data_IF_693707702203
#
_entry.id   IF_693707702203
#
_cell.length_a   1.000
_cell.length_b   1.000
_cell.length_c   1.000
_cell.angle_alpha   90.00
_cell.angle_beta   90.00
_cell.angle_gamma   90.00
#
_symmetry.space_group_name_H-M   'P 1'
#
loop_
_entity.id
_entity.type
_entity.pdbx_description
1 polymer ?
#
# COMPACT_ATOMS: atom_id res chain seq x y z
N UNK A 1 58.45 -31.71 11.77
CA UNK A 1 57.17 -32.10 11.65
C UNK A 1 56.98 -32.05 10.24
N UNK A 2 56.55 -33.43 9.55
CA UNK A 2 56.31 -33.07 8.15
C UNK A 2 55.13 -32.72 7.42
N UNK A 3 55.87 -31.71 6.26
CA UNK A 3 55.34 -30.77 5.50
C UNK A 3 53.84 -31.97 4.56
N UNK A 4 53.63 -33.19 4.59
CA UNK A 4 52.94 -34.13 4.03
C UNK A 4 51.35 -33.59 5.09
N UNK A 5 51.61 -33.41 6.08
CA UNK A 5 50.49 -33.05 7.09
C UNK A 5 49.78 -31.92 6.81
N UNK A 6 50.38 -30.65 6.29
CA UNK A 6 49.60 -29.51 5.50
C UNK A 6 48.26 -30.05 4.93
N UNK A 7 48.58 -30.97 3.90
CA UNK A 7 47.37 -31.09 2.69
C UNK A 7 45.76 -31.88 3.11
N UNK A 8 46.26 -32.73 4.29
CA UNK A 8 45.78 -33.25 5.12
C UNK A 8 44.62 -32.44 5.75
N UNK A 9 45.61 -31.68 6.85
CA UNK A 9 44.96 -30.14 7.24
C UNK A 9 43.89 -29.88 6.80
N UNK A 10 44.50 -29.28 5.70
CA UNK A 10 43.70 -28.49 4.60
C UNK A 10 42.24 -29.20 4.40
N UNK A 11 42.38 -30.26 3.37
CA UNK A 11 41.27 -31.23 3.50
C UNK A 11 39.74 -31.02 4.48
N UNK A 12 40.59 -31.19 5.99
CA UNK A 12 40.14 -31.59 6.66
C UNK A 12 38.77 -30.08 7.07
N UNK A 13 40.02 -29.12 7.16
CA UNK A 13 39.54 -27.89 6.88
C UNK A 13 38.23 -27.07 6.19
N UNK A 14 39.06 -27.68 5.24
CA UNK A 14 37.53 -27.78 3.77
C UNK A 14 36.34 -28.45 4.08
N UNK A 15 36.77 -29.48 4.47
CA UNK A 15 35.63 -30.38 4.99
C UNK A 15 34.69 -29.71 5.85
N UNK A 16 34.97 -29.00 7.19
CA UNK A 16 34.28 -28.29 8.12
C UNK A 16 33.94 -27.32 8.09
N UNK A 17 34.71 -26.75 6.67
CA UNK A 17 33.97 -25.34 6.34
C UNK A 17 32.26 -25.57 5.49
N UNK A 18 32.75 -26.50 4.66
CA UNK A 18 31.57 -26.61 4.06
C UNK A 18 30.48 -27.49 4.79
N UNK A 19 30.55 -28.44 5.64
CA UNK A 19 29.49 -29.25 6.88
C UNK A 19 28.81 -27.70 7.74
N UNK A 20 29.76 -26.46 8.23
CA UNK A 20 29.11 -25.15 8.88
C UNK A 20 28.59 -24.54 7.50
N UNK A 21 28.86 -24.17 6.11
CA UNK A 21 28.17 -23.69 5.23
C UNK A 21 26.74 -24.61 5.42
N UNK A 22 26.48 -25.48 5.10
CA UNK A 22 25.86 -26.02 4.95
C UNK A 22 24.66 -26.14 5.86
N UNK A 23 24.96 -26.45 7.14
CA UNK A 23 24.19 -26.27 8.59
C UNK A 23 23.80 -24.80 8.68
N UNK A 24 24.62 -23.41 8.16
CA UNK A 24 24.01 -22.15 8.44
C UNK A 24 22.85 -22.29 7.14
N UNK A 25 23.06 -22.83 6.00
CA UNK A 25 22.04 -22.79 4.75
C UNK A 25 20.58 -23.72 5.36
N UNK A 26 20.97 -24.90 5.75
CA UNK A 26 19.46 -25.59 6.59
C UNK A 26 18.80 -24.73 7.50
N UNK A 27 19.83 -23.74 8.47
CA UNK A 27 19.11 -23.30 9.64
C UNK A 27 18.44 -21.99 9.25
N UNK A 28 18.68 -20.85 7.89
CA UNK A 28 18.02 -19.90 6.99
C UNK A 28 16.78 -20.52 6.58
N UNK A 29 17.10 -21.70 5.89
CA UNK A 29 16.00 -22.10 5.51
C UNK A 29 14.67 -22.87 6.59
N UNK A 30 15.09 -23.58 7.57
CA UNK A 30 14.25 -23.00 8.58
C UNK A 30 13.65 -22.11 9.46
N UNK A 31 14.34 -21.03 9.67
CA UNK A 31 14.43 -19.62 9.95
C UNK A 31 12.82 -19.39 8.90
N UNK A 32 13.24 -19.22 7.75
CA UNK A 32 11.91 -19.02 6.79
C UNK A 32 11.05 -20.02 6.91
N UNK A 33 11.08 -21.19 7.23
CA UNK A 33 9.66 -22.15 7.11
C UNK A 33 8.83 -21.34 8.54
N UNK A 34 9.93 -20.85 9.48
CA UNK A 34 9.07 -20.65 10.65
C UNK A 34 8.32 -19.68 10.60
N UNK A 35 8.96 -18.39 9.83
CA UNK A 35 8.53 -16.70 9.62
C UNK A 35 7.19 -17.03 8.81
N UNK A 36 7.13 -18.29 8.14
CA UNK A 36 6.02 -18.33 7.07
C UNK A 36 4.76 -18.78 7.46
N UNK A 37 5.24 -19.39 8.56
CA UNK A 37 4.27 -20.65 9.36
C UNK A 37 3.61 -19.38 10.68
N UNK A 38 4.19 -18.55 10.92
CA UNK A 38 3.86 -17.37 12.16
C UNK A 38 2.74 -16.76 11.21
N UNK A 39 3.30 -15.60 9.97
CA UNK A 39 2.65 -15.01 8.91
C UNK A 39 1.10 -15.76 8.70
N UNK A 40 1.26 -17.14 8.42
CA UNK A 40 -0.39 -17.99 8.09
C UNK A 40 -1.13 -17.90 9.18
N UNK A 41 -0.33 -18.12 10.22
CA UNK A 41 -1.42 -18.36 11.79
C UNK A 41 -1.93 -17.00 12.16
N UNK A 42 -1.38 -15.83 11.63
CA UNK A 42 -1.78 -14.18 12.25
C UNK A 42 -2.75 -14.29 10.90
N UNK A 43 -2.67 -14.76 9.86
CA UNK A 43 -4.11 -14.63 8.80
C UNK A 43 -4.87 -14.91 9.32
N UNK A 44 -4.68 -16.43 9.67
CA UNK A 44 -5.92 -17.32 10.32
C UNK A 44 -6.46 -17.04 11.09
N UNK A 45 -6.07 -15.75 12.50
CA UNK A 45 -6.25 -15.57 13.52
C UNK A 45 -7.43 -14.58 13.37
N UNK A 46 -6.72 -14.08 12.71
CA UNK A 46 -7.36 -12.60 12.16
C UNK A 46 -8.92 -12.79 11.29
N UNK A 47 -8.54 -13.76 10.10
CA UNK A 47 -9.89 -14.35 9.53
C UNK A 47 -10.53 -14.72 10.28
N UNK A 48 -10.30 -15.61 11.85
CA UNK A 48 -11.44 -16.14 12.63
C UNK A 48 -12.11 -14.91 13.57
N UNK A 49 -11.41 -13.74 13.91
CA UNK A 49 -11.57 -12.82 14.60
C UNK A 49 -12.70 -11.83 14.03
N UNK A 50 -12.50 -11.77 12.90
CA UNK A 50 -13.26 -11.03 11.21
C UNK A 50 -14.56 -11.91 11.31
N UNK A 51 -14.52 -12.97 11.28
CA UNK A 51 -15.63 -13.92 11.18
C UNK A 51 -16.32 -14.62 11.90
N UNK A 52 -16.45 -14.03 13.16
CA UNK A 52 -16.49 -13.92 14.55
C UNK A 52 -17.46 -13.07 14.88
N UNK A 53 -17.15 -11.30 14.17
CA UNK A 53 -17.58 -10.13 14.51
C UNK A 53 -19.31 -10.68 14.28
N UNK A 54 -20.32 -9.73 14.94
CA UNK A 54 -21.91 -10.03 14.60
C UNK A 54 -21.92 -9.58 13.45
N UNK A 55 -22.88 -9.88 12.62
CA UNK A 55 -23.16 -9.14 11.23
C UNK A 55 -23.85 -8.31 11.60
N UNK A 56 -23.63 -7.01 10.93
CA UNK A 56 -24.21 -5.57 11.11
C UNK A 56 -25.48 -5.42 10.25
N UNK A 57 -26.43 -5.96 10.66
CA UNK A 57 -28.01 -6.09 10.16
C UNK A 57 -28.32 -4.66 10.26
N UNK A 58 -27.63 -3.62 10.75
CA UNK A 58 -28.44 -2.42 10.51
C UNK A 58 -28.46 -1.86 9.20
N UNK A 59 -29.59 -1.89 8.43
CA UNK A 59 -29.52 -0.95 7.18
C UNK A 59 -28.96 0.10 7.34
N UNK A 60 -28.18 0.76 6.06
CA UNK A 60 -27.81 2.05 5.73
C UNK A 60 -28.86 3.37 6.18
N UNK A 61 -29.21 3.47 7.24
CA UNK A 61 -30.42 4.12 7.83
C UNK A 61 -30.68 5.83 6.81
N UNK A 62 -31.48 6.33 6.85
CA UNK A 62 -31.77 7.67 6.98
C UNK A 62 -31.02 8.76 7.21
N UNK A 63 -30.88 8.55 8.36
CA UNK A 63 -30.09 9.10 9.33
C UNK A 63 -28.14 9.44 8.22
N UNK A 64 -27.64 8.31 8.04
CA UNK A 64 -26.85 8.04 7.41
C UNK A 64 -26.42 8.87 6.08
N UNK A 65 -27.93 9.07 5.40
CA UNK A 65 -28.06 9.40 4.02
C UNK A 65 -28.47 10.94 4.35
N UNK A 66 -28.86 11.75 5.44
CA UNK A 66 -29.02 12.77 5.99
C UNK A 66 -27.60 13.21 6.91
N UNK A 67 -26.81 12.67 6.61
CA UNK A 67 -25.72 13.55 7.60
C UNK A 67 -24.78 13.03 6.31
N UNK A 68 -25.10 12.51 4.82
CA UNK A 68 -23.89 12.26 4.05
C UNK A 68 -24.21 14.29 3.62
N UNK A 69 -23.52 15.19 3.73
CA UNK A 69 -22.94 15.95 3.49
C UNK A 69 -23.25 16.92 1.93
N UNK A 70 -24.65 16.82 1.49
CA UNK A 70 -25.30 17.16 0.29
C UNK A 70 -24.59 18.09 -0.95
N UNK A 71 -24.10 19.07 0.25
CA UNK A 71 -22.81 20.09 -0.63
C UNK A 71 -21.59 18.93 -1.84
N UNK A 72 -21.90 19.41 -2.93
CA UNK A 72 -20.72 18.44 -4.11
C UNK A 72 -19.06 19.40 -3.55
N UNK A 73 -18.67 18.49 -3.90
CA UNK A 73 -17.40 18.95 -3.43
C UNK A 73 -16.49 20.25 -4.06
N UNK A 74 -15.93 20.47 -3.61
CA UNK A 74 -15.35 22.18 -4.62
C UNK A 74 -15.36 21.93 -5.83
N UNK A 75 -14.01 21.13 -6.58
CA UNK A 75 -14.22 20.38 -7.38
C UNK A 75 -15.05 19.99 -7.92
N UNK A 76 -15.96 19.59 -7.90
CA UNK A 76 -17.64 19.08 -8.56
C UNK A 76 -18.38 20.11 -8.97
N UNK A 77 -17.87 21.20 -8.23
CA UNK A 77 -18.63 22.87 -8.51
C UNK A 77 -17.84 24.00 -9.31
N UNK A 78 -16.68 23.40 -9.34
CA UNK A 78 -15.75 24.40 -10.10
C UNK A 78 -14.44 23.80 -11.14
N UNK A 79 -15.31 23.55 -12.56
CA UNK A 79 -15.01 23.27 -13.56
C UNK A 79 -13.09 23.82 -13.56
N UNK A 80 -13.05 24.54 -13.66
CA UNK A 80 -11.60 25.50 -13.76
C UNK A 80 -10.85 24.75 -12.85
N UNK A 81 -11.34 24.97 -11.70
CA UNK A 81 -10.38 24.27 -10.58
C UNK A 81 -10.14 22.98 -10.55
N UNK A 82 -11.17 21.76 -11.06
CA UNK A 82 -10.95 20.70 -11.68
C UNK A 82 -9.71 20.33 -12.40
N UNK A 83 -10.14 21.25 -13.72
CA UNK A 83 -8.95 20.86 -14.87
C UNK A 83 -7.68 21.46 -14.15
N UNK A 84 -7.58 22.32 -13.68
CA UNK A 84 -6.17 23.22 -12.68
C UNK A 84 -5.77 21.30 -12.50
N UNK A 85 -6.68 20.40 -11.27
CA UNK A 85 -6.11 19.74 -10.60
C UNK A 85 -5.80 18.11 -11.51
N UNK A 86 -6.61 17.93 -12.35
CA UNK A 86 -6.44 17.20 -13.55
C UNK A 86 -5.26 16.71 -14.01
N UNK A 87 -5.12 18.23 -14.39
CA UNK A 87 -3.62 18.33 -15.14
C UNK A 87 -2.32 18.04 -14.60
N UNK A 88 -2.34 18.37 -13.20
CA UNK A 88 -0.80 18.07 -12.43
C UNK A 88 -1.51 17.12 -11.58
N UNK A 89 -2.28 15.91 -11.59
CA UNK A 89 -2.52 14.86 -10.51
C UNK A 89 -1.56 13.79 -10.71
N UNK A 90 -1.20 13.81 -11.76
CA UNK A 90 -0.34 12.43 -12.35
C UNK A 90 0.88 12.95 -12.19
N UNK A 91 1.46 13.86 -11.89
CA UNK A 91 2.54 14.69 -12.27
C UNK A 91 3.11 15.37 -10.63
N UNK A 92 2.38 15.44 -10.15
CA UNK A 92 2.54 16.84 -8.70
C UNK A 92 1.77 15.95 -7.67
N UNK A 93 2.40 16.02 -5.95
CA UNK A 93 2.35 15.21 -5.17
C UNK A 93 0.83 16.27 -4.60
N UNK A 94 -0.35 15.54 -4.15
CA UNK A 94 -1.33 16.30 -3.39
C UNK A 94 -1.13 17.68 -2.78
N UNK A 95 0.28 17.72 -2.09
CA UNK A 95 0.61 18.74 -1.43
C UNK A 95 0.88 19.91 -2.19
N UNK A 96 2.07 19.85 -3.57
CA UNK A 96 2.17 20.46 -4.55
C UNK A 96 0.89 21.36 -4.50
N UNK A 97 0.12 20.63 -5.73
CA UNK A 97 -0.90 21.24 -6.08
C UNK A 97 -1.90 22.44 -5.03
N UNK A 98 -1.88 21.55 -3.80
CA UNK A 98 -2.66 22.66 -2.67
C UNK A 98 -1.80 23.73 -2.77
N UNK A 99 -0.26 23.65 -2.34
CA UNK A 99 0.06 24.86 -2.41
C UNK A 99 0.19 25.87 -3.86
N UNK A 100 0.03 25.62 -5.05
CA UNK A 100 0.36 25.74 -6.25
C UNK A 100 -1.26 26.59 -6.36
N UNK A 101 -2.19 25.30 -5.66
CA UNK A 101 -3.42 26.39 -5.57
C UNK A 101 -3.81 27.49 -4.22
N UNK A 102 -3.14 27.29 -3.62
CA UNK A 102 -2.87 28.60 -2.51
C UNK A 102 -2.33 30.01 -3.50
N UNK A 103 -1.37 29.57 -4.89
CA UNK A 103 -0.86 30.85 -5.13
C UNK A 103 -1.74 30.94 -6.34
N UNK A 104 -2.34 30.60 -6.59
CA UNK A 104 -2.82 31.04 -7.61
C UNK A 104 -4.62 31.20 -7.66
N UNK A 105 -4.98 30.89 -6.68
CA UNK A 105 -6.57 30.87 -6.21
C UNK A 105 -6.69 31.78 -5.14
N UNK A 106 -7.71 33.01 -5.21
CA UNK A 106 -8.41 33.54 -4.10
C UNK A 106 -8.76 32.63 -3.01
N UNK A 107 -8.63 33.04 -1.63
CA UNK A 107 -8.81 32.14 -0.39
C UNK A 107 -10.11 31.08 -0.45
N UNK A 108 -11.44 31.85 -1.12
CA UNK A 108 -12.27 31.00 -1.20
C UNK A 108 -12.28 29.85 -2.12
N UNK A 109 -11.74 29.98 -3.09
CA UNK A 109 -11.77 28.77 -4.00
C UNK A 109 -10.32 27.60 -3.85
N UNK A 110 -9.76 28.06 -2.57
CA UNK A 110 -8.30 27.49 -2.39
C UNK A 110 -8.99 25.68 -1.28
N UNK A 111 -8.39 24.88 -2.02
CA UNK A 111 -8.83 23.47 -0.72
C UNK A 111 -7.47 22.83 -0.74
N UNK A 112 -7.25 22.19 0.14
CA UNK A 112 -6.60 21.40 1.16
C UNK A 112 -6.18 19.92 0.87
N UNK A 113 -4.87 19.56 0.12
CA UNK A 113 -4.51 17.68 -0.32
C UNK A 113 -5.45 17.05 0.09
N UNK A 114 -6.06 16.99 1.51
CA UNK A 114 -7.03 16.23 1.35
C UNK A 114 -8.60 15.73 0.99
N UNK A 115 -8.82 17.49 0.57
CA UNK A 115 -9.93 17.36 -0.03
C UNK A 115 -9.64 17.08 -1.86
N UNK A 116 -8.49 17.27 -2.23
CA UNK A 116 -7.73 16.45 -3.26
C UNK A 116 -7.67 15.39 -3.55
N UNK A 117 -7.37 14.78 -2.32
CA UNK A 117 -7.01 13.09 -2.29
C UNK A 117 -8.23 12.54 -2.48
N UNK A 118 -9.37 12.91 -1.14
CA UNK A 118 -10.64 12.08 -1.73
C UNK A 118 -11.32 12.45 -2.65
N UNK A 119 -11.45 13.79 -3.18
CA UNK A 119 -11.81 13.28 -4.44
C UNK A 119 -11.51 13.26 -5.51
N UNK A 120 -10.20 12.52 -5.90
CA UNK A 120 -9.55 11.99 -6.76
C UNK A 120 -9.99 10.32 -6.62
N UNK A 121 -9.42 9.92 -5.45
CA UNK A 121 -9.95 8.42 -4.83
C UNK A 121 -11.39 8.30 -5.31
N UNK A 122 -12.36 8.56 -4.70
CA UNK A 122 -14.17 8.59 -5.13
C UNK A 122 -14.18 8.93 -6.90
N UNK A 123 -13.59 9.52 -7.53
CA UNK A 123 -13.62 10.01 -9.09
C UNK A 123 -12.72 8.63 -9.91
N UNK A 124 -11.70 8.18 -9.25
CA UNK A 124 -10.33 7.44 -9.59
C UNK A 124 -11.34 6.06 -10.63
N UNK A 125 -12.41 5.09 -9.96
CA UNK A 125 -13.45 4.22 -10.50
C UNK A 125 -14.14 4.66 -11.89
N UNK A 126 -14.51 6.16 -12.01
CA UNK A 126 -14.69 6.67 -13.06
C UNK A 126 -14.14 6.48 -14.97
N UNK A 127 -12.73 7.21 -14.16
CA UNK A 127 -11.90 7.54 -14.97
C UNK A 127 -11.28 6.41 -15.44
N UNK A 128 -11.10 5.37 -14.97
CA UNK A 128 -10.37 3.80 -15.49
C UNK A 128 -11.24 3.16 -16.43
N UNK A 129 -12.45 3.60 -16.55
CA UNK A 129 -13.47 2.49 -16.85
C UNK A 129 -14.25 2.54 -18.35
N UNK A 130 -12.91 3.86 -19.31
CA UNK A 130 -13.62 4.10 -20.94
C UNK A 130 -12.30 3.89 -21.25
N UNK A 131 -11.87 2.63 -21.87
CA UNK A 131 -10.38 2.10 -22.19
C UNK A 131 -10.57 1.04 -22.63
N UNK A 132 -11.74 0.35 -23.15
CA UNK A 132 -11.57 -0.85 -24.44
C UNK A 132 -12.94 -0.95 -24.92
N UNK A 133 -13.18 -0.49 -26.02
CA UNK A 133 -14.02 -0.83 -27.12
C UNK A 133 -13.83 -0.14 -28.86
N UNK A 134 -13.02 -0.81 -29.52
CA UNK A 134 -12.93 0.14 -30.89
C UNK A 134 -11.98 -0.37 -31.37
N UNK A 135 -11.04 -0.93 -32.03
CA UNK A 135 -10.68 -1.51 -33.03
C UNK A 135 -10.12 -2.37 -33.21
#
# INVERSE_FOLDING_TARGET
MSTDDLPARLRAAQGALRAAKAGLDQAQADLAAACAAVARLAALAEAKVIAALPSSDVPVTAHRRAHRPGRPAQLDADPELRAFVLARIDSLTYQQIADEIALQYPLERRIGKSAIHHWWRRNQRGFTGSGNAGE
#
